data_IF_652626914358
#
_entry.id   IF_652626914358
#
_cell.length_a   1.000
_cell.length_b   1.000
_cell.length_c   1.000
_cell.angle_alpha   90.00
_cell.angle_beta   90.00
_cell.angle_gamma   90.00
#
_symmetry.space_group_name_H-M   'P 1'
#
loop_
_entity.id
_entity.type
_entity.pdbx_description
1 polymer ?
#
# COMPACT_ATOMS: atom_id res chain seq x y z
N UNK A 1 -48.51 -2.52 -33.40
CA UNK A 1 -48.65 -3.24 -32.58
C UNK A 1 -48.37 -4.12 -31.54
N UNK A 2 -47.86 -4.89 -32.45
CA UNK A 2 -47.19 -5.96 -31.41
C UNK A 2 -45.60 -5.67 -30.42
N UNK A 3 -45.09 -4.99 -31.10
CA UNK A 3 -44.22 -4.47 -29.93
C UNK A 3 -44.08 -3.95 -28.82
N UNK A 4 -45.47 -3.08 -28.74
CA UNK A 4 -45.87 -2.82 -27.45
C UNK A 4 -46.60 -3.39 -26.69
N UNK A 5 -47.00 -4.39 -27.07
CA UNK A 5 -47.41 -5.64 -26.56
C UNK A 5 -46.31 -6.48 -25.40
N UNK A 6 -45.21 -6.78 -26.25
CA UNK A 6 -43.66 -7.16 -25.92
C UNK A 6 -43.11 -6.30 -24.62
N UNK A 7 -43.27 -5.60 -25.49
CA UNK A 7 -42.47 -4.50 -24.16
C UNK A 7 -43.26 -4.42 -22.39
N UNK A 8 -44.66 -4.33 -22.73
CA UNK A 8 -45.35 -4.40 -21.73
C UNK A 8 -45.25 -5.96 -21.26
N UNK A 9 -45.48 -6.53 -21.36
CA UNK A 9 -44.74 -8.39 -20.79
C UNK A 9 -43.31 -8.54 -20.46
N UNK A 10 -42.60 -7.53 -21.07
CA UNK A 10 -41.12 -7.49 -20.16
C UNK A 10 -41.17 -6.58 -19.08
N UNK A 11 -42.24 -5.62 -19.10
CA UNK A 11 -41.97 -4.81 -18.28
C UNK A 11 -42.75 -5.53 -16.88
N UNK A 12 -43.72 -6.04 -16.78
CA UNK A 12 -44.64 -6.51 -15.70
C UNK A 12 -43.54 -8.08 -15.31
N UNK A 13 -42.69 -8.56 -16.06
CA UNK A 13 -41.60 -9.67 -16.01
C UNK A 13 -40.73 -9.48 -14.95
N UNK A 14 -39.95 -7.65 -14.96
CA UNK A 14 -39.52 -7.29 -14.53
C UNK A 14 -39.96 -7.13 -13.12
N UNK A 15 -40.99 -6.31 -12.73
CA UNK A 15 -42.02 -6.41 -11.91
C UNK A 15 -42.00 -7.05 -11.10
N UNK A 16 -42.30 -8.31 -11.08
CA UNK A 16 -42.15 -9.50 -10.34
C UNK A 16 -41.36 -9.78 -9.90
N UNK A 17 -39.93 -10.02 -11.34
CA UNK A 17 -38.67 -10.05 -10.13
C UNK A 17 -38.01 -9.21 -9.55
N UNK A 18 -38.37 -8.03 -9.17
CA UNK A 18 -38.32 -6.72 -8.26
C UNK A 18 -38.91 -7.47 -6.89
N UNK A 19 -40.09 -7.65 -7.58
CA UNK A 19 -40.81 -7.91 -5.85
C UNK A 19 -40.51 -9.14 -5.58
N UNK A 20 -40.34 -10.71 -6.04
CA UNK A 20 -39.60 -11.39 -5.82
C UNK A 20 -37.76 -11.22 -5.21
N UNK A 21 -37.47 -10.20 -5.73
CA UNK A 21 -36.27 -9.71 -4.62
C UNK A 21 -36.08 -9.26 -3.61
N UNK A 22 -37.49 -8.58 -3.37
CA UNK A 22 -38.35 -7.75 -2.17
C UNK A 22 -38.33 -8.48 -1.41
N UNK A 23 -39.14 -9.74 -1.70
CA UNK A 23 -39.81 -10.64 -0.54
C UNK A 23 -38.96 -11.28 -0.33
N UNK A 24 -37.51 -11.99 -0.43
CA UNK A 24 -36.57 -12.91 -0.36
C UNK A 24 -35.64 -11.59 0.28
N UNK A 25 -36.02 -10.60 1.21
CA UNK A 25 -35.26 -9.79 2.04
C UNK A 25 -33.39 -9.74 1.31
N UNK A 26 -33.27 -9.52 0.79
CA UNK A 26 -31.37 -9.78 0.04
C UNK A 26 -31.06 -8.34 -0.01
N UNK A 27 -32.03 -7.01 0.45
CA UNK A 27 -31.48 -6.07 0.35
C UNK A 27 -32.13 -5.32 1.80
N UNK A 28 -31.63 -5.42 2.80
CA UNK A 28 -31.81 -4.22 3.83
C UNK A 28 -31.67 -2.86 4.08
N UNK A 29 -32.41 -2.24 3.39
CA UNK A 29 -32.37 -0.66 3.66
C UNK A 29 -31.46 -0.23 4.28
N UNK A 30 -31.13 -0.62 5.55
CA UNK A 30 -30.83 -0.16 6.80
C UNK A 30 -29.06 -0.37 6.44
N UNK A 31 -28.28 -1.28 5.74
CA UNK A 31 -27.17 -1.43 5.21
C UNK A 31 -26.92 -0.62 4.24
N UNK A 32 -27.68 0.10 3.29
CA UNK A 32 -27.43 1.11 2.22
C UNK A 32 -26.70 2.11 2.88
N UNK A 33 -27.55 2.80 3.69
CA UNK A 33 -27.21 3.83 4.52
C UNK A 33 -25.81 3.88 5.28
N UNK A 34 -25.67 2.60 6.24
CA UNK A 34 -24.30 2.06 6.89
C UNK A 34 -23.18 2.23 5.94
N UNK A 35 -23.61 2.07 4.71
CA UNK A 35 -22.02 1.48 3.73
C UNK A 35 -21.87 3.34 2.89
N UNK A 36 -22.90 3.92 2.63
CA UNK A 36 -22.75 5.41 2.30
C UNK A 36 -22.22 6.42 3.30
N UNK A 37 -21.80 5.83 4.99
CA UNK A 37 -21.38 6.52 5.68
C UNK A 37 -20.37 5.75 6.19
N UNK A 38 -19.51 5.16 5.45
CA UNK A 38 -18.36 3.94 5.83
C UNK A 38 -17.05 4.70 4.50
N UNK A 39 -15.98 4.48 4.85
CA UNK A 39 -14.71 5.49 4.04
C UNK A 39 -14.95 4.47 3.25
N UNK A 40 -14.81 5.15 1.29
CA UNK A 40 -14.28 4.88 0.32
C UNK A 40 -13.91 3.63 -0.49
N UNK A 41 -12.52 3.40 0.65
CA UNK A 41 -11.99 2.11 0.02
C UNK A 41 -12.50 0.98 0.61
N UNK A 42 -13.81 1.09 1.81
CA UNK A 42 -14.60 -0.30 2.23
C UNK A 42 -15.49 -0.42 1.56
N UNK A 43 -15.79 0.50 0.69
CA UNK A 43 -17.22 0.30 -0.57
C UNK A 43 -16.46 -1.04 -1.39
N UNK A 44 -15.38 -0.73 -1.67
CA UNK A 44 -14.47 -1.52 -3.10
C UNK A 44 -14.18 -3.02 -2.28
N UNK A 45 -13.81 -3.00 -0.99
CA UNK A 45 -14.06 -4.22 0.05
C UNK A 45 -15.21 -5.40 -0.21
N UNK A 46 -16.32 -4.69 -0.27
CA UNK A 46 -17.49 -5.13 0.36
C UNK A 46 -18.00 -5.55 -1.09
N UNK A 47 -17.30 -4.84 -2.21
CA UNK A 47 -18.06 -5.92 -3.36
C UNK A 47 -17.09 -6.41 -3.68
N UNK A 48 -15.86 -6.85 -3.42
CA UNK A 48 -14.67 -7.80 -3.86
C UNK A 48 -15.26 -8.96 -2.47
N UNK A 49 -16.13 -8.81 -1.92
CA UNK A 49 -16.37 -9.63 -0.92
C UNK A 49 -17.81 -10.55 -1.41
N UNK A 50 -18.68 -9.33 -2.18
CA UNK A 50 -20.04 -10.26 -2.56
C UNK A 50 -19.51 -11.03 -4.08
N UNK A 51 -18.80 -10.72 -4.84
CA UNK A 51 -18.57 -10.97 -6.63
C UNK A 51 -17.65 -11.91 -6.32
N UNK A 52 -16.59 -12.21 -5.20
CA UNK A 52 -15.20 -13.11 -5.46
C UNK A 52 -14.67 -12.86 -6.55
N UNK A 53 -14.56 -11.50 -7.29
CA UNK A 53 -14.02 -11.28 -8.77
C UNK A 53 -12.36 -11.13 -8.49
N UNK A 54 -12.11 -11.49 -10.08
CA UNK A 54 -10.81 -10.86 -10.55
C UNK A 54 -10.65 -9.23 -10.74
N UNK A 55 -11.06 -8.21 -9.81
CA UNK A 55 -11.51 -7.03 -9.83
C UNK A 55 -10.19 -6.43 -9.64
N UNK A 56 -9.32 -5.52 -10.32
CA UNK A 56 -8.06 -4.66 -10.40
C UNK A 56 -8.37 -4.48 -8.30
N UNK A 57 -7.75 -4.14 -7.83
CA UNK A 57 -7.64 -3.86 -6.61
C UNK A 57 -7.39 -2.35 -6.87
N UNK A 58 -7.96 -1.61 -5.96
CA UNK A 58 -8.00 -0.06 -5.71
C UNK A 58 -6.79 0.14 -5.33
N UNK A 59 -6.00 1.83 -5.29
CA UNK A 59 -4.86 2.21 -5.13
C UNK A 59 -4.39 2.15 -3.18
N UNK A 60 -5.76 2.72 -2.90
CA UNK A 60 -5.65 2.63 -1.41
C UNK A 60 -5.81 1.57 -0.73
N UNK A 61 -6.47 0.11 -1.27
CA UNK A 61 -6.56 -1.33 -0.82
C UNK A 61 -4.95 -2.09 -0.68
N UNK A 62 -4.38 -1.33 -1.84
CA UNK A 62 -2.69 -1.66 -2.03
C UNK A 62 -2.39 -0.85 -1.00
N UNK A 63 -2.27 0.09 -1.01
CA UNK A 63 -1.72 0.53 -0.13
C UNK A 63 -1.76 0.43 1.29
N UNK A 64 -2.77 -0.08 1.83
CA UNK A 64 -3.05 -0.53 2.95
C UNK A 64 -2.44 -1.90 3.29
N UNK A 65 -2.32 -2.97 2.14
CA UNK A 65 -2.26 -4.66 2.13
C UNK A 65 -0.39 -3.79 2.43
N UNK A 66 0.27 -3.31 1.46
CA UNK A 66 1.38 -3.13 1.67
C UNK A 66 1.94 -2.59 2.66
N UNK A 67 1.04 -1.55 3.50
CA UNK A 67 2.11 -0.77 4.97
C UNK A 67 1.38 -2.37 5.58
N UNK A 68 0.02 -2.76 5.78
CA UNK A 68 0.27 -3.97 7.11
C UNK A 68 1.29 -4.91 7.07
N UNK A 69 1.20 -5.19 5.47
CA UNK A 69 2.14 -6.34 5.07
C UNK A 69 3.85 -5.91 5.91
N UNK A 70 3.89 -4.53 5.39
CA UNK A 70 5.34 -4.44 6.32
C UNK A 70 5.86 -3.77 7.46
N UNK A 71 4.30 -3.72 8.49
CA UNK A 71 4.48 -3.84 10.00
C UNK A 71 4.46 -4.98 10.15
N UNK A 72 3.70 -6.06 9.75
CA UNK A 72 4.00 -7.55 9.93
C UNK A 72 3.27 -8.30 8.64
N UNK A 73 4.01 -8.97 8.77
CA UNK A 73 4.18 -10.16 7.42
C UNK A 73 2.98 -11.47 8.35
N UNK A 74 2.41 -11.48 9.41
CA UNK A 74 2.07 -12.50 10.04
C UNK A 74 0.63 -12.25 10.32
N UNK A 75 0.14 -10.79 10.85
CA UNK A 75 -0.74 -9.90 10.83
C UNK A 75 -1.33 -9.85 9.58
N UNK A 76 -0.92 -9.60 8.53
CA UNK A 76 -1.40 -9.65 6.87
C UNK A 76 -1.65 -11.11 6.41
N UNK A 77 -0.93 -12.47 6.90
CA UNK A 77 -1.42 -13.62 6.64
C UNK A 77 -2.64 -13.68 7.34
N UNK A 78 -2.83 -13.42 8.70
CA UNK A 78 -3.85 -13.35 9.62
C UNK A 78 -5.03 -12.79 8.95
N UNK A 79 -5.22 -11.73 8.72
CA UNK A 79 -6.13 -10.47 8.24
C UNK A 79 -6.56 -11.12 6.80
N UNK A 80 -5.50 -11.46 5.76
CA UNK A 80 -5.82 -12.40 4.75
C UNK A 80 -6.86 -13.70 4.75
N UNK A 81 -6.39 -14.84 6.12
CA UNK A 81 -7.20 -15.80 6.54
C UNK A 81 -8.62 -15.22 6.16
N UNK A 82 -9.31 -13.94 6.87
CA UNK A 82 -10.66 -14.21 7.35
C UNK A 82 -11.22 -13.22 5.85
N UNK A 83 -10.48 -12.53 5.38
CA UNK A 83 -10.81 -11.33 4.00
C UNK A 83 -10.62 -12.33 2.57
N UNK A 84 -9.93 -13.09 2.51
CA UNK A 84 -10.04 -14.09 1.48
C UNK A 84 -9.58 -13.44 0.21
N UNK A 85 -10.14 -13.01 -0.94
CA UNK A 85 -9.78 -12.90 -2.03
C UNK A 85 -10.35 -10.94 -2.14
N UNK A 86 -10.24 -10.46 -0.74
CA UNK A 86 -10.55 -8.95 -0.96
C UNK A 86 -8.90 -8.37 -0.98
N UNK A 87 -8.34 -8.95 0.10
CA UNK A 87 -6.78 -9.04 -0.30
C UNK A 87 -6.31 -9.74 -0.92
N UNK A 88 -4.66 -9.07 -1.30
CA UNK A 88 -3.82 -9.10 -2.78
C UNK A 88 -3.14 -10.92 -2.44
N UNK A 89 -2.76 -11.68 -2.58
CA UNK A 89 -1.75 -12.99 -2.61
C UNK A 89 -0.48 -12.44 -2.04
N UNK A 90 0.40 -12.41 -1.01
CA UNK A 90 1.37 -12.47 -1.14
C UNK A 90 2.54 -12.25 -2.40
N UNK A 91 2.27 -13.60 -3.11
CA UNK A 91 2.99 -13.11 -4.45
C UNK A 91 2.49 -11.96 -5.13
N UNK A 92 1.91 -11.14 -5.06
CA UNK A 92 0.55 -10.52 -6.02
C UNK A 92 1.35 -8.98 -5.01
N UNK A 93 1.27 -9.08 -3.95
CA UNK A 93 2.21 -7.75 -3.38
C UNK A 93 3.14 -7.58 -3.75
N UNK A 94 4.11 -8.40 -3.76
CA UNK A 94 5.65 -8.44 -4.35
C UNK A 94 5.36 -8.19 -5.76
N UNK A 95 4.78 -8.47 -6.89
CA UNK A 95 4.40 -7.44 -8.12
C UNK A 95 4.04 -6.54 -7.65
N UNK A 96 3.42 -5.46 -7.05
CA UNK A 96 2.53 -4.81 -6.89
C UNK A 96 3.67 -3.45 -6.29
N UNK A 97 4.20 -3.91 -5.60
CA UNK A 97 5.69 -3.05 -4.90
C UNK A 97 6.78 -3.12 -5.87
N UNK A 98 7.10 -3.79 -7.09
CA UNK A 98 8.07 -3.36 -8.46
C UNK A 98 8.04 -2.09 -8.56
N UNK A 99 7.13 -0.79 -8.17
CA UNK A 99 7.70 0.38 -8.77
C UNK A 99 8.24 1.45 -7.27
N UNK A 100 7.75 1.36 -6.02
CA UNK A 100 8.29 1.32 -4.93
C UNK A 100 8.88 0.69 -3.99
N UNK A 101 10.06 0.59 -3.70
CA UNK A 101 10.74 -0.01 -2.40
C UNK A 101 10.63 1.02 -1.37
N UNK A 102 9.71 0.80 -0.84
CA UNK A 102 9.04 1.09 0.94
C UNK A 102 10.52 0.63 1.87
N UNK A 103 11.39 1.21 1.88
CA UNK A 103 12.17 0.37 2.54
C UNK A 103 13.86 0.74 2.38
N UNK A 104 14.10 1.43 1.40
CA UNK A 104 15.66 2.09 1.24
C UNK A 104 15.32 3.49 1.13
N UNK A 105 14.79 4.23 1.66
CA UNK A 105 15.63 5.62 1.53
C UNK A 105 17.21 5.71 1.05
N UNK A 106 16.73 5.38 -0.14
CA UNK A 106 18.35 5.94 -1.68
C UNK A 106 18.29 6.90 -1.38
N UNK A 107 19.31 7.89 -0.53
CA UNK A 107 19.95 9.33 -0.42
C UNK A 107 20.17 9.63 -1.57
N UNK A 108 19.45 9.39 -2.41
CA UNK A 108 20.19 10.94 -3.90
C UNK A 108 21.22 9.96 -4.69
N UNK A 109 21.87 8.85 -4.74
CA UNK A 109 23.03 8.88 -5.62
C UNK A 109 22.53 8.94 -7.11
N UNK A 110 21.38 9.35 -7.56
CA UNK A 110 20.98 10.36 -9.10
C UNK A 110 21.11 9.20 -10.10
N UNK A 111 21.39 7.85 -9.58
CA UNK A 111 21.70 6.57 -10.78
C UNK A 111 20.35 5.65 -10.29
N UNK A 112 19.64 5.55 -11.50
CA UNK A 112 18.74 5.44 -11.79
C UNK A 112 19.09 3.88 -12.94
N UNK A 113 20.18 3.22 -12.52
CA UNK A 113 20.80 2.78 -13.68
C UNK A 113 21.12 1.16 -13.07
N UNK A 114 20.82 0.31 -13.77
CA UNK A 114 20.70 -0.85 -13.29
C UNK A 114 22.00 -1.50 -13.78
N UNK A 115 22.79 -0.57 -14.46
CA UNK A 115 24.49 -0.64 -14.54
C UNK A 115 25.55 -0.64 -13.60
N UNK A 116 24.91 -0.12 -12.42
CA UNK A 116 25.89 -0.46 -11.08
C UNK A 116 26.53 -1.38 -10.65
N UNK A 117 27.43 -1.97 -10.92
CA UNK A 117 28.48 -3.14 -10.51
C UNK A 117 27.95 -3.48 -8.85
N UNK A 118 27.70 -5.11 -8.82
CA UNK A 118 27.29 -5.29 -6.69
C UNK A 118 28.30 -4.43 -6.04
N UNK A 119 27.72 -3.80 -5.45
CA UNK A 119 28.81 -2.81 -4.02
C UNK A 119 29.51 -3.90 -3.05
N UNK A 120 30.57 -3.76 -2.96
CA UNK A 120 31.37 -4.16 -1.98
C UNK A 120 32.06 -3.51 -1.10
N UNK A 121 31.18 -2.68 -0.71
CA UNK A 121 31.14 -2.19 0.72
C UNK A 121 30.04 -1.23 0.73
N UNK A 122 29.50 -1.20 2.09
CA UNK A 122 27.95 -0.40 2.58
C UNK A 122 28.59 0.35 3.72
N UNK A 123 28.10 1.63 3.46
CA UNK A 123 28.09 2.65 4.85
C UNK A 123 27.04 3.03 4.88
N UNK A 124 26.89 2.95 6.23
CA UNK A 124 25.59 3.42 7.11
C UNK A 124 25.78 4.58 8.16
N UNK A 125 25.12 5.64 7.86
CA UNK A 125 24.94 6.80 8.75
C UNK A 125 23.82 6.76 9.81
N UNK A 126 24.05 6.22 11.13
CA UNK A 126 23.09 5.89 12.38
C UNK A 126 23.24 7.28 12.80
N UNK A 127 22.04 8.11 13.35
CA UNK A 127 21.90 8.81 14.68
C UNK A 127 21.62 8.17 15.82
N UNK A 128 22.49 8.72 16.76
CA UNK A 128 22.37 7.84 17.84
C UNK A 128 22.02 8.55 19.15
N UNK A 129 21.14 8.61 20.17
CA UNK A 129 20.90 9.68 20.98
C UNK A 129 21.88 9.32 21.95
N UNK A 130 22.27 10.64 22.33
CA UNK A 130 23.70 10.12 23.59
C UNK A 130 22.90 10.07 25.35
N UNK A 131 21.66 10.41 25.06
CA UNK A 131 20.96 10.26 26.66
C UNK A 131 19.91 9.50 26.30
N UNK A 132 19.81 8.77 25.35
CA UNK A 132 18.47 7.74 25.14
C UNK A 132 19.07 6.36 24.62
N UNK A 133 18.09 5.11 24.89
CA UNK A 133 18.60 3.90 24.30
C UNK A 133 17.90 3.83 22.73
N UNK A 134 18.01 4.88 21.83
CA UNK A 134 17.64 4.75 20.30
C UNK A 134 18.56 4.87 19.38
N UNK A 135 18.19 3.93 18.11
CA UNK A 135 19.13 4.45 16.71
C UNK A 135 18.37 4.85 16.44
N UNK A 136 18.72 5.61 15.21
CA UNK A 136 17.39 5.77 13.85
C UNK A 136 18.51 5.59 12.54
N UNK A 137 18.26 4.77 11.48
CA UNK A 137 19.31 5.02 10.31
C UNK A 137 18.81 5.88 9.42
N UNK A 138 19.73 6.68 9.46
CA UNK A 138 19.52 8.10 8.21
C UNK A 138 19.63 7.69 7.11
N UNK A 139 21.13 7.17 6.60
CA UNK A 139 21.38 6.86 5.22
C UNK A 139 22.29 5.53 5.07
N UNK A 140 22.10 5.08 3.94
CA UNK A 140 22.83 3.75 4.09
C UNK A 140 23.52 4.31 2.00
N UNK A 141 24.96 4.18 2.22
CA UNK A 141 25.30 4.17 1.16
C UNK A 141 25.91 3.11 0.39
N UNK A 142 25.77 2.33 -0.65
CA UNK A 142 26.34 1.33 -0.90
C UNK A 142 27.05 1.13 -2.24
N UNK A 143 28.63 1.32 -2.06
CA UNK A 143 29.35 1.83 -3.51
C UNK A 143 30.63 0.75 -3.40
N UNK A 144 31.00 0.39 -4.77
CA UNK A 144 32.50 -0.22 -4.93
C UNK A 144 34.13 0.39 -4.11
N UNK A 145 33.98 1.24 -4.42
CA UNK A 145 35.00 2.18 -3.45
C UNK A 145 34.82 3.41 -2.62
N UNK A 146 35.03 3.59 -1.38
CA UNK A 146 34.75 4.85 -0.52
C UNK A 146 35.81 5.50 -0.37
N UNK A 147 36.51 6.07 -1.38
CA UNK A 147 37.69 7.16 -0.82
C UNK A 147 37.30 8.00 0.48
N UNK A 148 38.26 8.09 1.04
CA UNK A 148 38.34 8.78 2.57
C UNK A 148 38.05 10.36 2.11
N UNK A 149 37.84 11.02 1.33
CA UNK A 149 37.34 12.27 0.82
C UNK A 149 36.03 12.59 0.47
N UNK A 150 35.21 11.16 0.06
CA UNK A 150 33.85 11.50 0.00
C UNK A 150 33.15 10.96 1.33
N UNK A 151 34.14 10.57 2.00
CA UNK A 151 33.38 10.13 3.21
C UNK A 151 33.13 11.57 4.09
N UNK A 152 33.96 12.42 4.04
CA UNK A 152 34.02 13.95 4.59
C UNK A 152 32.89 14.30 4.05
N UNK A 153 33.06 14.31 2.37
CA UNK A 153 32.04 14.88 2.10
C UNK A 153 30.93 14.61 2.27
N UNK A 154 30.27 13.45 2.70
CA UNK A 154 28.83 12.70 2.62
C UNK A 154 28.56 13.33 4.45
N UNK A 155 29.75 13.09 4.95
CA UNK A 155 29.32 13.26 6.50
C UNK A 155 28.80 14.41 6.44
N UNK A 156 29.60 15.85 5.84
CA UNK A 156 29.49 17.39 6.16
C UNK A 156 27.88 17.20 5.37
N UNK A 157 27.52 16.82 4.68
CA UNK A 157 26.32 17.09 3.81
C UNK A 157 25.01 16.59 4.82
N UNK A 158 25.41 15.96 5.67
CA UNK A 158 24.18 14.91 5.88
C UNK A 158 24.05 16.01 7.63
N UNK A 159 25.29 16.44 8.32
CA UNK A 159 25.51 17.10 9.58
C UNK A 159 25.29 18.65 8.56
N UNK A 160 25.24 19.33 7.87
CA UNK A 160 24.59 20.71 7.58
C UNK A 160 22.96 20.04 7.60
N UNK A 161 22.09 19.12 6.63
CA UNK A 161 20.91 18.91 6.52
C UNK A 161 20.13 18.98 8.39
N UNK A 162 21.05 18.23 9.04
CA UNK A 162 20.35 18.18 10.28
C UNK A 162 20.75 19.14 11.61
N UNK A 163 21.81 20.55 11.08
CA UNK A 163 21.56 21.48 11.65
C UNK A 163 20.65 22.17 11.27
N UNK A 164 20.22 22.49 10.55
CA UNK A 164 18.41 22.76 10.09
C UNK A 164 17.27 22.55 10.46
N UNK A 165 17.50 20.58 11.02
CA UNK A 165 16.39 20.95 12.18
C UNK A 165 16.39 20.26 13.40
N UNK A 166 17.47 21.64 14.05
CA UNK A 166 17.98 21.81 15.78
C UNK A 166 18.04 20.90 16.29
N UNK A 167 18.42 19.99 15.64
CA UNK A 167 19.35 18.58 16.52
C UNK A 167 20.70 19.09 16.58
N UNK A 168 21.09 19.03 17.83
CA UNK A 168 22.59 19.06 18.24
C UNK A 168 23.43 17.95 18.23
N UNK A 169 24.40 17.92 16.82
CA UNK A 169 25.25 16.70 16.94
C UNK A 169 26.10 17.00 17.64
N UNK A 170 26.99 16.15 18.45
CA UNK A 170 28.30 16.17 18.84
C UNK A 170 28.96 15.40 18.02
N UNK A 171 29.99 16.33 16.81
CA UNK A 171 30.85 15.76 16.09
C UNK A 171 32.17 15.47 16.12
#
# INVERSE_FOLDING_TARGET
MQQKLRLKKNIAKLQNVINELQEKRLISDEDAVTLNSLNPGVNDLIKKLKSKSKLKYSPSLRTFSLKLHFYSAKAYDYVRQYFDTCLPHPNTLRKMDRHKFYGFVNYETGFNDDSVGVAKEGFVLLLVAVNGHWKIPIAYFLQMDLIQKRKQTLILNVSSKFMKLEFKLLL
#
